data_IF_710017031619
#
_entry.id   IF_710017031619
#
_cell.length_a   1.000
_cell.length_b   1.000
_cell.length_c   1.000
_cell.angle_alpha   90.00
_cell.angle_beta   90.00
_cell.angle_gamma   90.00
#
_symmetry.space_group_name_H-M   'P 1'
#
loop_
_entity.id
_entity.type
_entity.pdbx_description
1 polymer ?
#
# COMPACT_ATOMS: atom_id res chain seq x y z
N UNK A 1 39.51 -42.71 -18.73
CA UNK A 1 40.40 -41.77 -19.28
C UNK A 1 40.95 -41.74 -20.24
N UNK A 2 40.39 -40.84 -21.36
CA UNK A 2 41.43 -39.35 -22.17
C UNK A 2 39.84 -38.77 -22.89
N UNK A 3 40.76 -37.54 -22.75
CA UNK A 3 40.27 -36.53 -23.60
C UNK A 3 41.50 -35.82 -24.04
N UNK A 4 41.87 -34.92 -25.16
CA UNK A 4 40.74 -34.25 -26.10
C UNK A 4 41.46 -34.60 -27.54
N UNK A 5 40.56 -34.46 -29.00
CA UNK A 5 41.31 -33.69 -30.16
C UNK A 5 40.79 -33.32 -30.98
N UNK A 6 41.20 -31.75 -30.70
CA UNK A 6 40.59 -30.68 -32.01
C UNK A 6 40.39 -30.66 -33.26
N UNK A 7 39.48 -30.25 -34.61
CA UNK A 7 39.63 -29.69 -35.70
C UNK A 7 39.74 -28.66 -35.56
N UNK A 8 40.42 -27.91 -36.68
CA UNK A 8 40.04 -26.89 -37.32
C UNK A 8 39.58 -25.80 -38.50
N UNK A 9 39.25 -25.04 -38.78
CA UNK A 9 38.78 -24.95 -39.98
C UNK A 9 38.36 -22.79 -39.91
N UNK A 10 39.75 -22.63 -40.43
CA UNK A 10 39.53 -21.05 -40.89
C UNK A 10 39.48 -20.68 -42.55
N UNK A 11 39.13 -19.77 -42.45
CA UNK A 11 38.74 -19.66 -44.18
C UNK A 11 37.35 -19.32 -44.77
N UNK A 12 36.61 -18.47 -44.87
CA UNK A 12 36.70 -17.56 -46.34
C UNK A 12 35.40 -16.53 -46.52
N UNK A 13 35.95 -15.22 -46.39
CA UNK A 13 34.63 -14.24 -46.54
C UNK A 13 33.85 -14.13 -47.74
N UNK A 14 32.72 -13.83 -48.08
CA UNK A 14 32.81 -12.58 -49.30
C UNK A 14 31.38 -11.55 -48.50
N UNK A 15 31.77 -10.00 -49.21
CA UNK A 15 30.74 -9.15 -49.46
C UNK A 15 30.08 -8.44 -48.82
N UNK A 16 29.93 -7.19 -48.48
CA UNK A 16 29.56 -6.21 -49.12
C UNK A 16 28.00 -6.17 -49.27
N UNK A 17 27.46 -5.30 -48.35
CA UNK A 17 27.70 -4.01 -48.61
C UNK A 17 26.65 -3.54 -49.74
N UNK A 18 25.28 -2.51 -49.29
CA UNK A 18 24.63 -1.47 -49.79
C UNK A 18 23.20 -2.42 -50.29
N UNK A 19 22.28 -1.44 -49.97
CA UNK A 19 21.02 -1.13 -50.79
C UNK A 19 19.85 -2.31 -51.04
N UNK A 20 18.88 -2.32 -50.55
CA UNK A 20 17.67 -2.53 -50.72
C UNK A 20 16.33 -1.65 -50.24
N UNK A 21 16.95 -0.21 -49.59
CA UNK A 21 15.83 0.52 -49.34
C UNK A 21 15.84 1.80 -49.86
N UNK A 22 15.58 2.13 -51.14
CA UNK A 22 15.12 2.95 -52.13
C UNK A 22 13.85 3.04 -52.39
N UNK A 23 12.52 3.62 -52.43
CA UNK A 23 11.32 3.55 -52.73
C UNK A 23 10.40 3.95 -52.04
N UNK A 24 9.86 5.40 -51.29
CA UNK A 24 8.62 6.12 -51.85
C UNK A 24 7.51 5.75 -50.40
N UNK A 25 7.27 7.10 -49.63
CA UNK A 25 6.71 7.54 -49.15
C UNK A 25 5.36 7.66 -50.08
N UNK A 26 4.36 6.94 -48.64
CA UNK A 26 2.70 7.41 -49.11
C UNK A 26 2.68 8.64 -48.26
N UNK A 27 2.22 9.82 -48.12
CA UNK A 27 1.23 10.25 -47.01
C UNK A 27 -0.37 9.80 -47.32
N UNK A 28 -0.75 9.32 -45.99
CA UNK A 28 -2.24 9.21 -45.90
C UNK A 28 -2.77 8.85 -44.73
N UNK A 29 -3.07 9.29 -43.92
CA UNK A 29 -3.62 9.39 -42.62
C UNK A 29 -4.61 7.64 -42.46
N UNK A 30 -4.59 7.73 -40.65
CA UNK A 30 -5.77 7.22 -40.02
C UNK A 30 -5.59 5.56 -39.36
N UNK A 31 -5.52 5.79 -38.24
CA UNK A 31 -5.85 4.62 -37.40
C UNK A 31 -5.01 3.47 -36.92
N UNK A 32 -5.38 3.14 -35.48
CA UNK A 32 -5.18 1.88 -35.13
C UNK A 32 -3.59 1.61 -34.36
N UNK A 33 -3.24 2.39 -33.17
CA UNK A 33 -3.85 1.36 -31.73
C UNK A 33 -2.83 0.48 -32.10
N UNK A 34 -1.67 0.65 -30.75
CA UNK A 34 -0.96 -0.68 -30.37
C UNK A 34 -1.11 -1.11 -28.42
N UNK A 35 -1.67 -1.76 -28.40
CA UNK A 35 -1.59 -2.71 -27.37
C UNK A 35 -0.51 -2.91 -27.31
N UNK A 36 0.45 -2.93 -26.29
CA UNK A 36 1.76 -2.65 -25.87
C UNK A 36 2.36 -2.15 -24.63
N UNK A 37 2.66 -2.79 -23.76
CA UNK A 37 3.05 -2.38 -22.11
C UNK A 37 1.98 -1.97 -20.98
N UNK A 38 1.86 -3.05 -20.30
CA UNK A 38 1.12 -2.22 -19.11
C UNK A 38 2.17 -1.78 -18.56
N UNK A 39 2.15 -0.80 -18.28
CA UNK A 39 3.01 0.07 -17.41
C UNK A 39 2.01 0.05 -15.93
N UNK A 40 3.39 -0.41 -15.16
CA UNK A 40 3.11 -0.24 -13.14
C UNK A 40 2.77 1.33 -13.22
N UNK A 41 1.73 1.11 -12.17
CA UNK A 41 1.11 2.34 -12.02
C UNK A 41 1.51 3.46 -11.43
N UNK A 42 2.00 4.74 -12.16
CA UNK A 42 2.58 5.92 -11.90
C UNK A 42 1.90 6.70 -11.84
N UNK A 43 0.98 7.11 -11.15
CA UNK A 43 0.50 8.31 -10.89
C UNK A 43 -1.06 8.45 -11.58
N UNK A 44 -2.27 8.02 -10.94
CA UNK A 44 -3.46 8.36 -10.77
C UNK A 44 -3.44 10.01 -10.74
N UNK A 45 -3.84 10.33 -11.74
CA UNK A 45 -3.88 12.24 -11.82
C UNK A 45 -5.06 12.22 -10.46
N UNK A 46 -4.49 12.59 -9.04
CA UNK A 46 -5.51 13.15 -8.25
C UNK A 46 -6.46 14.04 -9.17
N UNK A 47 -7.76 13.86 -8.42
CA UNK A 47 -8.40 14.94 -9.04
C UNK A 47 -8.35 16.58 -8.45
N UNK A 48 -7.52 17.52 -9.12
CA UNK A 48 -6.93 18.58 -8.31
C UNK A 48 -8.12 19.57 -7.08
N UNK A 49 -9.45 19.11 -7.05
CA UNK A 49 -10.56 19.66 -6.51
C UNK A 49 -10.54 18.97 -5.12
N UNK A 50 -10.16 18.00 -4.78
CA UNK A 50 -9.88 17.16 -3.71
C UNK A 50 -8.63 17.89 -2.80
N UNK A 51 -9.00 18.64 -1.75
CA UNK A 51 -8.19 19.01 -0.69
C UNK A 51 -8.02 17.94 0.00
N UNK A 52 -6.09 17.57 0.34
CA UNK A 52 -5.94 17.09 1.29
C UNK A 52 -6.47 16.87 2.25
N UNK A 53 -7.08 15.90 3.55
CA UNK A 53 -7.51 15.75 4.68
C UNK A 53 -6.80 16.28 5.21
N UNK A 54 -7.29 16.78 6.73
CA UNK A 54 -6.54 17.99 7.61
C UNK A 54 -6.12 16.44 8.71
N UNK A 55 -4.42 17.89 8.70
CA UNK A 55 -3.32 16.99 9.74
C UNK A 55 -4.00 16.09 11.14
N UNK A 56 -3.65 15.16 11.81
CA UNK A 56 -4.06 14.84 12.56
C UNK A 56 -3.49 14.35 13.68
N UNK A 57 -3.45 14.50 15.37
CA UNK A 57 -2.36 14.22 15.98
C UNK A 57 -1.56 12.63 15.51
N UNK A 58 -1.88 11.70 15.10
CA UNK A 58 -0.83 10.81 14.62
C UNK A 58 -0.29 10.82 13.57
N UNK A 59 -0.74 11.92 13.06
CA UNK A 59 0.33 12.32 11.88
C UNK A 59 1.43 13.20 12.45
N UNK A 60 1.12 14.42 13.37
CA UNK A 60 2.28 14.73 14.35
C UNK A 60 2.93 13.60 15.14
N UNK A 61 2.87 12.86 15.65
CA UNK A 61 2.93 11.87 16.55
C UNK A 61 4.56 11.53 15.31
N UNK A 62 3.62 10.43 14.32
CA UNK A 62 4.82 10.01 13.60
C UNK A 62 5.58 10.49 12.76
N UNK A 63 5.35 11.72 12.29
CA UNK A 63 6.45 12.89 12.16
C UNK A 63 7.42 12.85 13.11
N UNK A 64 7.14 13.07 14.01
CA UNK A 64 8.37 13.48 15.30
C UNK A 64 9.09 11.85 15.76
N UNK A 65 8.95 11.18 15.19
CA UNK A 65 9.41 9.24 15.36
C UNK A 65 10.93 9.58 14.01
N UNK A 66 12.20 9.96 14.98
CA UNK A 66 13.18 9.80 14.44
C UNK A 66 13.79 8.59 13.70
N UNK A 67 13.29 7.31 13.93
CA UNK A 67 13.06 6.31 13.00
C UNK A 67 13.20 5.07 14.49
N UNK A 68 13.41 4.27 13.88
CA UNK A 68 12.72 2.57 14.29
C UNK A 68 13.46 2.50 16.13
N UNK A 69 14.46 3.15 16.36
CA UNK A 69 15.15 3.37 17.69
C UNK A 69 14.19 4.38 18.71
N UNK A 70 13.33 5.15 18.04
CA UNK A 70 12.81 6.46 19.01
C UNK A 70 11.91 5.41 20.01
N UNK A 71 11.88 4.46 20.62
CA UNK A 71 11.15 4.02 21.50
C UNK A 71 9.79 4.63 21.64
N UNK A 72 10.39 5.92 22.78
CA UNK A 72 9.15 6.80 23.18
C UNK A 72 8.29 7.51 21.73
N UNK A 73 8.77 8.05 20.71
CA UNK A 73 8.29 8.72 19.71
C UNK A 73 6.86 7.36 19.40
N UNK A 74 7.52 6.31 19.23
CA UNK A 74 6.55 4.90 18.97
C UNK A 74 5.40 4.66 19.57
N UNK A 75 5.88 5.02 21.43
CA UNK A 75 5.17 4.46 22.04
C UNK A 75 4.04 5.56 21.87
N UNK A 76 4.47 6.65 21.80
CA UNK A 76 3.18 7.96 22.38
C UNK A 76 2.20 7.72 20.64
N UNK A 77 2.89 7.81 19.45
CA UNK A 77 2.52 7.56 18.18
C UNK A 77 1.24 5.92 18.55
N UNK A 78 1.95 4.70 18.94
CA UNK A 78 1.25 3.87 18.91
C UNK A 78 -0.34 4.04 19.90
N UNK A 79 0.11 4.86 21.04
CA UNK A 79 -1.01 5.00 22.11
C UNK A 79 -1.87 5.88 21.57
N UNK A 80 -1.98 7.18 21.07
CA UNK A 80 -2.73 7.81 20.31
C UNK A 80 -3.61 7.30 19.19
N UNK A 81 -2.95 6.18 18.47
CA UNK A 81 -3.50 5.41 17.35
C UNK A 81 -4.36 4.15 17.94
N UNK A 82 -4.03 3.66 19.37
CA UNK A 82 -5.00 2.73 19.75
C UNK A 82 -6.18 3.63 20.79
N UNK A 83 -5.61 4.29 20.83
CA UNK A 83 -6.62 5.22 21.97
C UNK A 83 -7.85 5.94 20.89
N UNK A 84 -7.56 5.69 19.67
CA UNK A 84 -9.04 6.34 18.63
C UNK A 84 -10.07 5.47 18.89
N UNK A 85 -11.34 6.36 18.61
CA UNK A 85 -12.47 5.23 18.91
C UNK A 85 -12.69 4.06 17.99
N UNK A 86 -12.31 4.77 16.64
CA UNK A 86 -12.50 3.49 15.77
C UNK A 86 -11.76 3.41 14.83
N UNK A 87 -11.24 2.55 14.15
CA UNK A 87 -10.32 2.86 12.65
C UNK A 87 -11.15 2.34 12.06
N UNK A 88 -10.86 3.36 10.76
CA UNK A 88 -11.61 2.88 9.25
C UNK A 88 -10.76 2.43 8.13
N UNK A 89 -11.39 1.24 7.58
CA UNK A 89 -11.52 0.28 6.66
C UNK A 89 -12.30 0.58 5.15
N UNK A 90 -11.63 0.79 4.17
CA UNK A 90 -12.74 0.80 2.59
C UNK A 90 -13.02 -1.02 2.82
N UNK A 91 -14.68 -0.69 2.61
CA UNK A 91 -15.02 -1.62 1.94
C UNK A 91 -14.92 -2.10 0.76
N UNK A 92 -14.76 -3.26 0.25
CA UNK A 92 -14.70 -4.05 -1.03
C UNK A 92 -15.35 -4.80 -1.50
N UNK A 93 -16.00 -5.30 -2.52
CA UNK A 93 -16.89 -6.31 -2.78
C UNK A 93 -18.73 -5.73 -2.89
N UNK A 94 -19.10 -6.80 -3.25
CA UNK A 94 -20.59 -6.77 -3.40
C UNK A 94 -21.47 -6.67 -1.67
N UNK A 95 -22.34 -6.07 -2.33
CA UNK A 95 -23.55 -5.96 -0.95
C UNK A 95 -23.47 -7.04 0.00
N UNK A 96 -23.20 -6.88 1.25
CA UNK A 96 -23.14 -8.21 2.14
C UNK A 96 -22.24 -9.25 1.58
N UNK A 97 -21.15 -9.17 1.20
CA UNK A 97 -19.89 -9.91 1.05
C UNK A 97 -18.58 -8.74 1.26
N UNK A 98 -19.08 -7.84 1.92
CA UNK A 98 -17.85 -6.53 1.68
C UNK A 98 -17.07 -7.11 2.31
N UNK A 99 -15.56 -7.11 2.58
CA UNK A 99 -14.53 -7.28 2.83
C UNK A 99 -13.48 -5.99 3.38
N UNK A 100 -12.68 -5.71 4.43
CA UNK A 100 -11.91 -4.39 4.27
C UNK A 100 -10.59 -4.62 2.68
N UNK A 101 -10.61 -3.51 2.38
CA UNK A 101 -9.38 -3.68 1.60
C UNK A 101 -8.12 -3.90 2.05
N UNK A 102 -7.34 -4.90 1.26
CA UNK A 102 -5.94 -5.19 1.45
C UNK A 102 -5.20 -4.82 0.21
N UNK A 103 -4.08 -4.36 0.18
CA UNK A 103 -3.19 -4.47 -1.17
C UNK A 103 -2.06 -5.19 -0.72
N UNK A 104 -1.30 -5.73 -1.47
CA UNK A 104 -0.09 -6.37 -1.59
C UNK A 104 1.17 -5.08 -1.23
N UNK A 105 2.29 -5.15 -0.43
CA UNK A 105 3.23 -4.28 -0.10
C UNK A 105 4.14 -5.33 0.12
N UNK A 106 5.18 -5.21 -0.12
CA UNK A 106 6.46 -5.38 -0.23
C UNK A 106 6.38 -7.01 -0.45
N UNK A 107 5.23 -7.55 -0.87
CA UNK A 107 4.79 -9.28 -0.91
C UNK A 107 4.17 -9.53 -0.03
N UNK A 108 4.15 -8.74 1.14
CA UNK A 108 3.11 -8.77 1.71
C UNK A 108 1.87 -8.23 2.12
N UNK A 109 0.49 -9.00 2.14
CA UNK A 109 -1.10 -8.66 2.51
C UNK A 109 -1.02 -7.81 3.36
N UNK A 110 -1.73 -6.54 2.86
CA UNK A 110 -1.86 -5.74 4.02
C UNK A 110 -3.22 -4.67 4.45
N UNK A 111 -3.91 -4.61 5.44
CA UNK A 111 -4.68 -4.35 5.70
C UNK A 111 -4.85 -2.63 5.32
N UNK A 112 -5.85 -2.05 4.62
CA UNK A 112 -5.67 -0.62 4.50
C UNK A 112 -6.41 0.07 5.70
N UNK A 113 -5.86 0.87 6.66
CA UNK A 113 -6.68 0.89 7.70
C UNK A 113 -6.14 3.11 7.84
N UNK A 114 -7.52 3.66 8.25
CA UNK A 114 -7.39 4.77 8.08
C UNK A 114 -7.91 5.29 9.52
N UNK A 115 -7.36 6.27 10.30
CA UNK A 115 -7.43 7.35 11.79
C UNK A 115 -9.26 7.71 11.50
N UNK A 116 -9.64 8.26 10.35
CA UNK A 116 -10.06 8.65 9.69
C UNK A 116 -11.18 8.59 8.87
N UNK A 117 -12.54 8.57 8.46
CA UNK A 117 -13.14 8.23 7.13
C UNK A 117 -13.07 9.15 5.95
N UNK A 118 -12.56 10.01 6.26
CA UNK A 118 -12.31 11.41 5.20
C UNK A 118 -11.07 11.29 4.78
N UNK A 119 -9.85 10.63 5.47
CA UNK A 119 -8.87 9.93 4.81
C UNK A 119 -8.82 8.53 3.87
N UNK A 120 -10.11 8.06 4.55
CA UNK A 120 -10.07 6.96 3.73
C UNK A 120 -11.21 7.16 2.46
N UNK A 121 -11.79 7.97 2.40
CA UNK A 121 -12.52 8.37 1.33
C UNK A 121 -11.81 9.05 0.27
N UNK A 122 -10.91 10.12 0.83
CA UNK A 122 -9.73 10.59 0.03
C UNK A 122 -8.58 9.69 -0.66
N UNK A 123 -8.14 8.50 -0.11
CA UNK A 123 -7.71 7.39 -0.97
C UNK A 123 -8.55 6.93 -1.82
N UNK A 124 -9.56 6.69 -1.62
CA UNK A 124 -10.26 5.63 -2.26
C UNK A 124 -10.83 6.26 -3.64
N UNK A 125 -11.00 7.60 -4.07
CA UNK A 125 -11.45 8.22 -5.27
C UNK A 125 -9.60 8.69 -5.37
N UNK A 126 -8.79 9.19 -4.96
CA UNK A 126 -7.41 8.85 -5.32
C UNK A 126 -7.03 7.76 -5.97
N UNK A 127 -7.22 6.75 -5.82
CA UNK A 127 -7.41 5.22 -6.29
C UNK A 127 -7.95 4.73 -7.37
N UNK A 128 -9.21 5.45 -7.51
CA UNK A 128 -10.03 5.32 -8.50
C UNK A 128 -11.24 4.23 -7.94
N UNK A 129 -11.00 3.85 -6.72
CA UNK A 129 -12.56 2.98 -6.33
C UNK A 129 -13.41 3.72 -6.09
N UNK A 130 -13.72 4.46 -5.71
CA UNK A 130 -15.27 5.27 -5.79
C UNK A 130 -14.69 6.77 -6.85
N UNK A 131 -16.03 7.19 -7.50
CA UNK A 131 -16.11 8.50 -7.78
C UNK A 131 -16.21 9.72 -6.69
N UNK A 132 -15.65 10.53 -7.34
CA UNK A 132 -16.00 12.11 -6.61
C UNK A 132 -16.91 12.45 -6.04
N UNK A 133 -18.28 11.85 -6.56
CA UNK A 133 -19.28 12.37 -6.00
C UNK A 133 -20.29 11.11 -5.35
N UNK A 134 -19.39 10.14 -5.61
CA UNK A 134 -19.81 8.74 -4.83
C UNK A 134 -19.74 8.72 -3.01
N UNK A 135 -20.49 7.69 -2.47
CA UNK A 135 -20.21 7.39 -0.77
C UNK A 135 -19.20 6.77 -0.72
N UNK A 136 -18.49 7.13 0.24
CA UNK A 136 -17.48 5.17 0.51
C UNK A 136 -18.45 4.76 1.41
N UNK A 137 -18.18 3.21 0.97
CA UNK A 137 -18.78 2.42 2.31
C UNK A 137 -17.02 1.89 2.38
N UNK A 138 -17.60 2.46 4.00
CA UNK A 138 -16.29 2.24 5.18
C UNK A 138 -16.94 1.20 6.42
N UNK A 139 -16.14 0.33 6.58
CA UNK A 139 -15.88 -0.26 7.81
C UNK A 139 -15.71 -0.07 8.83
N UNK A 140 -16.00 0.73 10.01
CA UNK A 140 -15.56 1.46 11.28
C UNK A 140 -15.51 0.25 12.48
N UNK A 141 -14.23 -0.22 12.59
CA UNK A 141 -13.88 -1.18 14.13
C UNK A 141 -13.44 -0.10 15.26
N UNK A 142 -13.79 -0.80 16.63
CA UNK A 142 -13.17 -0.43 17.35
C UNK A 142 -11.93 -0.93 17.58
N UNK A 143 -10.54 -0.26 18.07
CA UNK A 143 -9.31 -1.00 18.15
C UNK A 143 -9.22 -2.34 18.89
N UNK A 144 -10.07 -2.40 19.89
CA UNK A 144 -9.90 -3.64 20.70
C UNK A 144 -10.72 -4.93 19.47
N UNK A 145 -11.37 -4.76 18.74
CA UNK A 145 -11.93 -5.44 18.31
C UNK A 145 -11.10 -5.88 16.89
N UNK A 146 -10.67 -4.96 16.34
CA UNK A 146 -9.74 -5.31 15.20
C UNK A 146 -8.40 -6.39 16.07
N UNK A 147 -7.63 -5.89 16.90
CA UNK A 147 -6.73 -6.66 17.95
C UNK A 147 -7.24 -8.07 18.09
N UNK A 148 -8.26 -8.02 18.72
CA UNK A 148 -8.83 -9.37 18.97
C UNK A 148 -8.96 -9.93 17.47
N UNK A 149 -9.07 -9.56 16.63
CA UNK A 149 -9.42 -10.29 15.13
C UNK A 149 -8.00 -10.73 14.52
N UNK A 150 -6.75 -10.18 14.98
CA UNK A 150 -5.50 -10.31 14.70
C UNK A 150 -5.02 -11.74 14.23
N UNK A 151 -5.94 -12.94 15.11
CA UNK A 151 -4.98 -14.37 14.40
C UNK A 151 -5.91 -14.63 13.19
N UNK A 152 -7.29 -14.17 13.00
CA UNK A 152 -8.28 -14.38 11.87
C UNK A 152 -7.29 -13.67 10.50
N UNK A 153 -6.73 -12.48 10.96
CA UNK A 153 -6.07 -12.26 9.98
C UNK A 153 -4.52 -12.56 9.25
N UNK A 154 -4.06 -13.40 10.51
CA UNK A 154 -2.77 -14.32 10.17
C UNK A 154 -3.21 -15.14 9.30
N UNK A 155 -4.54 -16.08 9.94
CA UNK A 155 -4.71 -17.34 8.60
C UNK A 155 -5.09 -17.29 7.86
N UNK A 156 -5.99 -15.39 7.67
CA UNK A 156 -5.68 -15.23 6.01
C UNK A 156 -5.04 -14.29 5.40
N UNK A 157 -3.28 -14.91 5.89
CA UNK A 157 -2.48 -13.96 5.08
C UNK A 157 -2.03 -12.70 4.95
N UNK A 158 -3.05 -12.33 5.82
CA UNK A 158 -2.42 -10.60 6.47
C UNK A 158 -1.84 -10.30 7.06
N UNK A 159 -0.36 -9.89 7.07
CA UNK A 159 0.90 -9.79 7.51
C UNK A 159 0.45 -8.32 8.44
N UNK A 160 -0.10 -7.89 8.15
CA UNK A 160 -0.10 -6.83 8.93
C UNK A 160 -1.23 -5.22 8.76
N UNK A 161 -1.31 -4.47 9.69
CA UNK A 161 -2.17 -3.21 9.28
C UNK A 161 -1.08 -1.82 8.97
N UNK A 162 -1.79 -1.19 7.50
CA UNK A 162 -1.03 0.01 7.32
C UNK A 162 -2.06 0.97 7.49
N UNK A 163 -1.60 2.11 8.46
CA UNK A 163 -1.85 3.46 8.29
C UNK A 163 -1.59 4.37 7.73
N UNK A 164 -3.12 5.20 6.83
CA UNK A 164 -3.12 5.94 6.12
C UNK A 164 -1.99 6.07 4.96
N UNK A 165 -1.92 4.86 4.42
CA UNK A 165 -0.79 4.33 3.08
C UNK A 165 -0.14 6.12 2.56
N UNK A 166 -1.16 7.04 2.48
CA UNK A 166 -1.21 8.16 1.60
C UNK A 166 -0.44 9.39 2.10
N UNK A 167 -0.25 9.16 3.33
CA UNK A 167 0.41 10.73 4.30
C UNK A 167 1.34 10.40 5.15
N UNK A 168 1.27 9.25 6.31
CA UNK A 168 2.27 9.37 6.55
C UNK A 168 2.49 7.90 6.77
N UNK A 169 1.55 7.11 6.25
CA UNK A 169 2.10 5.32 5.89
C UNK A 169 3.04 4.33 7.26
N UNK A 170 2.79 4.57 8.25
CA UNK A 170 3.38 3.74 9.44
C UNK A 170 2.31 2.72 9.70
N UNK A 171 3.05 1.13 9.88
CA UNK A 171 2.28 -0.03 9.72
C UNK A 171 3.06 -0.79 10.71
N UNK A 172 2.06 -1.86 11.63
CA UNK A 172 2.32 -2.86 12.41
C UNK A 172 1.88 -4.32 11.91
N UNK A 173 2.99 -4.95 12.46
CA UNK A 173 2.53 -6.46 11.63
C UNK A 173 1.71 -7.10 13.02
N UNK A 174 0.66 -7.69 12.32
CA UNK A 174 -0.46 -8.53 13.01
C UNK A 174 -0.05 -9.26 14.07
N UNK A 175 1.09 -9.75 14.17
CA UNK A 175 1.66 -10.68 15.02
C UNK A 175 2.39 -9.37 16.16
N UNK A 176 2.25 -8.27 16.06
CA UNK A 176 3.13 -7.10 17.06
C UNK A 176 1.48 -6.50 17.43
N UNK A 177 0.99 -6.82 16.82
CA UNK A 177 -0.71 -5.67 16.74
C UNK A 177 -1.17 -6.04 18.87
N UNK A 178 -1.12 -7.35 19.00
CA UNK A 178 -1.78 -7.89 20.60
C UNK A 178 -0.45 -7.54 21.30
N UNK A 179 0.34 -7.62 20.92
CA UNK A 179 1.31 -7.09 21.51
C UNK A 179 1.78 -6.03 22.47
N UNK A 180 1.50 -4.69 21.35
CA UNK A 180 1.66 -3.60 21.79
C UNK A 180 0.10 -3.09 22.16
N UNK A 181 -0.82 -3.61 21.93
CA UNK A 181 -2.40 -3.35 22.62
C UNK A 181 -1.90 -3.56 23.90
N UNK A 182 -1.55 -4.99 24.48
CA UNK A 182 -1.09 -5.29 25.98
C UNK A 182 -1.08 -4.08 26.60
N UNK A 183 0.47 -3.62 26.00
CA UNK A 183 1.21 -3.32 26.49
C UNK A 183 1.34 -1.61 26.77
N UNK A 184 0.46 -0.97 25.83
CA UNK A 184 -0.66 0.27 25.74
C UNK A 184 -1.45 0.53 27.34
N UNK A 185 -2.50 -1.12 26.95
CA UNK A 185 -3.16 -0.79 28.16
C UNK A 185 -3.30 -0.96 29.20
N UNK A 186 -2.26 -1.94 29.18
CA UNK A 186 -1.50 -2.71 30.60
C UNK A 186 -1.22 -1.05 31.25
N UNK A 187 -0.36 0.12 30.23
CA UNK A 187 0.57 1.14 30.95
C UNK A 187 -0.73 2.36 31.86
N UNK A 188 -1.91 2.39 30.84
CA UNK A 188 -3.08 3.06 30.93
C UNK A 188 -3.96 2.54 32.61
N UNK A 189 -3.79 1.11 32.91
CA UNK A 189 -4.29 0.73 34.03
C UNK A 189 -3.40 0.96 35.46
N UNK A 190 -1.66 1.72 34.94
CA UNK A 190 -0.72 1.65 36.29
C UNK A 190 -0.81 3.23 36.76
N UNK A 191 -2.31 3.84 36.43
CA UNK A 191 -2.33 5.62 37.48
C UNK A 191 -3.78 5.25 37.81
N UNK A 192 -3.76 4.45 39.16
CA UNK A 192 -4.68 4.63 39.47
C UNK A 192 -3.95 5.26 41.74
N UNK A 193 -4.87 6.57 41.77
CA UNK A 193 -4.20 7.48 42.16
C UNK A 193 -4.13 6.79 43.72
N UNK A 194 -3.34 6.02 44.69
CA UNK A 194 -2.71 5.96 45.87
C UNK A 194 -3.22 7.10 46.50
N UNK A 195 -4.31 7.14 46.75
CA UNK A 195 -4.56 7.76 47.94
C UNK A 195 -6.09 7.90 48.77
#
# INVERSE_FOLDING_TARGET
MTDPTSMPFQGEEPADGDSIYEGRRPEAAATAETPGAAEPGAGAAVPGDLLPPAQTETDLLAARVEGPEDQQGMTELWRATMALPHWWFIAVGDEGTESPAAAEIDGQLMLLTFTNAERARHFAVQNGMIGVDEDLRAIALPPAEVVASGETYRVSGIGGLMFDPHLTGYFISSEQLPVVWDAISSQTGDQAPQG
#
